data_IF_395538461565
#
_entry.id   IF_395538461565
#
_cell.length_a   1.000
_cell.length_b   1.000
_cell.length_c   1.000
_cell.angle_alpha   90.00
_cell.angle_beta   90.00
_cell.angle_gamma   90.00
#
_symmetry.space_group_name_H-M   'P 1'
#
loop_
_entity.id
_entity.type
_entity.pdbx_description
1 polymer ?
#
# COMPACT_ATOMS: atom_id res chain seq x y z
N UNK A 1 19.76 -7.64 7.22
CA UNK A 1 18.89 -6.84 5.96
C UNK A 1 18.57 -5.98 6.49
N UNK A 2 18.95 -4.42 6.12
CA UNK A 2 18.62 -3.36 6.53
C UNK A 2 16.98 -3.00 5.84
N UNK A 3 16.08 -3.08 6.74
CA UNK A 3 14.73 -2.78 6.23
C UNK A 3 14.44 -1.28 5.82
N UNK A 4 15.11 -0.80 4.55
CA UNK A 4 14.39 0.19 3.89
C UNK A 4 13.00 0.55 3.57
N UNK A 5 12.39 1.31 4.85
CA UNK A 5 11.09 1.75 4.24
C UNK A 5 10.96 2.47 3.40
N UNK A 6 10.13 2.49 2.35
CA UNK A 6 10.07 2.64 1.36
C UNK A 6 9.35 4.41 1.39
N UNK A 7 9.56 5.59 0.70
CA UNK A 7 9.02 7.10 1.46
C UNK A 7 8.73 7.75 0.08
N UNK A 8 9.09 6.96 -1.43
CA UNK A 8 8.50 7.48 -2.33
C UNK A 8 7.13 6.74 -3.10
N UNK A 9 6.43 7.98 -3.72
CA UNK A 9 5.18 6.80 -4.51
C UNK A 9 5.34 6.39 -5.78
N UNK A 10 6.86 6.87 -6.64
CA UNK A 10 6.90 5.71 -7.63
C UNK A 10 7.64 4.45 -7.34
N UNK A 11 8.51 4.57 -5.81
CA UNK A 11 9.08 3.27 -5.08
C UNK A 11 8.12 2.32 -4.73
N UNK A 12 7.37 2.91 -4.02
CA UNK A 12 6.02 2.02 -3.59
C UNK A 12 4.73 1.32 -4.88
N UNK A 13 5.35 1.99 -5.88
CA UNK A 13 3.82 1.29 -7.13
C UNK A 13 4.93 0.87 -7.62
N UNK A 14 5.93 1.00 -7.49
CA UNK A 14 7.34 -0.60 -8.66
C UNK A 14 6.87 -1.74 -7.38
N UNK A 15 7.26 -1.73 -6.12
CA UNK A 15 6.83 -2.69 -5.10
C UNK A 15 5.97 -3.46 -5.40
N UNK A 16 4.76 -2.45 -4.75
CA UNK A 16 2.87 -3.12 -5.01
C UNK A 16 2.52 -3.26 -5.80
N UNK A 17 3.21 -3.25 -7.41
CA UNK A 17 2.86 -3.88 -8.70
C UNK A 17 3.35 -4.96 -8.81
N UNK A 18 4.88 -5.56 -8.25
CA UNK A 18 5.02 -6.95 -7.75
C UNK A 18 5.05 -7.63 -6.85
N UNK A 19 4.64 -7.02 -5.41
CA UNK A 19 3.98 -8.14 -4.74
C UNK A 19 2.84 -6.84 -3.64
N UNK A 20 1.91 -7.10 -3.90
CA UNK A 20 0.86 -6.27 -2.89
C UNK A 20 0.97 -5.82 -1.39
N UNK A 21 2.06 -7.01 -1.29
CA UNK A 21 1.96 -7.11 0.73
C UNK A 21 3.44 -6.13 0.91
N UNK A 22 4.49 -5.73 0.16
CA UNK A 22 4.77 -4.63 0.32
C UNK A 22 4.43 -3.30 0.34
N UNK A 23 3.34 -3.04 0.75
CA UNK A 23 2.28 -2.46 1.59
C UNK A 23 2.72 -1.85 2.57
N UNK A 24 2.63 -2.69 3.72
CA UNK A 24 3.64 -2.93 4.81
C UNK A 24 5.01 -2.38 5.35
N UNK A 25 6.05 -2.25 4.40
CA UNK A 25 6.95 -1.25 4.34
C UNK A 25 7.19 -0.07 3.41
N UNK A 26 6.30 0.33 3.27
CA UNK A 26 5.84 2.07 2.92
C UNK A 26 5.52 2.59 4.23
N UNK A 27 5.62 4.07 4.20
CA UNK A 27 5.72 4.82 5.15
C UNK A 27 4.05 5.37 5.13
N UNK A 28 3.84 5.56 6.48
CA UNK A 28 2.56 6.11 6.81
C UNK A 28 2.02 7.02 5.92
N UNK A 29 2.25 7.86 5.05
CA UNK A 29 1.74 9.23 4.00
C UNK A 29 1.46 7.66 2.81
N UNK A 30 2.37 7.04 3.02
CA UNK A 30 1.94 6.28 1.35
C UNK A 30 1.00 4.94 1.54
N UNK A 31 0.96 4.49 3.03
CA UNK A 31 -0.28 3.86 3.55
C UNK A 31 -1.74 4.64 3.21
N UNK A 32 -1.57 5.99 3.52
CA UNK A 32 -2.78 6.65 3.21
C UNK A 32 -2.82 7.30 1.85
N UNK A 33 -2.00 6.90 0.88
CA UNK A 33 -2.40 7.23 -0.30
C UNK A 33 -3.46 6.15 -0.98
N UNK A 34 -4.49 6.68 -1.61
CA UNK A 34 -5.42 5.56 -1.81
C UNK A 34 -5.26 5.25 -3.70
N UNK A 35 -4.18 5.91 -4.50
CA UNK A 35 -3.45 5.20 -5.19
C UNK A 35 -2.44 4.25 -5.43
N UNK A 36 -1.81 4.16 -4.04
CA UNK A 36 -0.21 3.26 -4.07
C UNK A 36 -1.58 1.80 -3.31
N UNK A 37 -2.41 2.19 -2.37
CA UNK A 37 -2.96 1.33 -1.59
C UNK A 37 -4.26 0.63 -2.82
N UNK A 38 -4.75 1.29 -3.81
CA UNK A 38 -5.40 0.45 -4.45
C UNK A 38 -4.43 -0.51 -5.67
N UNK A 39 -4.02 -0.05 -5.87
CA UNK A 39 -2.88 -0.67 -6.88
C UNK A 39 -2.19 -2.06 -5.94
N UNK A 40 -1.72 -2.02 -4.43
CA UNK A 40 -1.37 -2.88 -3.67
C UNK A 40 -2.60 -3.97 -3.70
N UNK A 41 -3.99 -3.66 -3.56
CA UNK A 41 -5.13 -4.37 -2.90
C UNK A 41 -5.57 -5.19 -4.27
N UNK A 42 -5.64 -4.34 -5.91
CA UNK A 42 -5.59 -4.71 -6.90
C UNK A 42 -4.88 -5.80 -7.09
N UNK A 43 -3.55 -5.62 -6.87
CA UNK A 43 -2.42 -7.14 -7.01
C UNK A 43 -2.62 -8.13 -5.65
N UNK A 44 -3.09 -8.02 -4.45
CA UNK A 44 -3.20 -8.75 -3.31
C UNK A 44 -4.06 -8.27 -2.59
N UNK A 45 -5.46 -8.24 -2.45
CA UNK A 45 -6.66 -8.11 -1.62
C UNK A 45 -5.89 -8.07 0.32
N UNK A 46 -5.33 -8.99 0.78
CA UNK A 46 -4.80 -8.85 1.88
C UNK A 46 -3.47 -7.60 1.91
N UNK A 47 -3.43 -7.05 0.95
CA UNK A 47 -2.49 -5.77 1.40
C UNK A 47 -3.43 -4.49 2.18
N UNK A 48 -4.52 -4.29 1.88
CA UNK A 48 -5.63 -3.58 2.51
C UNK A 48 -5.65 -3.61 4.16
N UNK A 49 -4.79 -4.53 4.48
CA UNK A 49 -4.66 -5.01 6.09
C UNK A 49 -3.62 -3.93 6.61
N UNK A 50 -2.71 -3.16 5.16
CA UNK A 50 -1.68 -2.75 5.92
C UNK A 50 -2.05 -1.02 5.45
N UNK A 51 -3.06 -0.53 4.94
CA UNK A 51 -3.55 0.58 4.54
C UNK A 51 -3.80 1.38 5.43
N UNK A 52 -4.12 2.77 5.80
CA UNK A 52 -4.54 3.79 6.83
C UNK A 52 -5.11 3.07 6.98
N UNK A 53 -6.21 3.39 8.37
CA UNK A 53 -7.77 3.16 8.77
C UNK A 53 -8.78 3.86 8.45
N UNK A 54 -8.16 5.05 7.57
CA UNK A 54 -9.20 5.95 7.16
C UNK A 54 -9.51 5.21 5.60
N UNK A 55 -8.75 4.58 4.56
CA UNK A 55 -8.70 3.94 4.30
C UNK A 55 -9.60 2.47 3.82
N UNK A 56 -9.16 2.29 5.13
CA UNK A 56 -9.68 1.01 5.21
C UNK A 56 -11.40 0.52 5.24
N UNK A 57 -12.04 1.65 5.86
CA UNK A 57 -13.44 2.08 6.32
C UNK A 57 -14.12 2.56 4.49
N UNK A 58 -13.32 3.27 4.01
CA UNK A 58 -13.77 4.15 3.16
C UNK A 58 -14.25 2.84 1.91
N UNK A 59 -15.73 2.73 2.34
CA UNK A 59 -16.60 1.65 1.16
C UNK A 59 -16.40 2.01 -0.50
N UNK A 60 -15.14 2.07 -0.90
CA UNK A 60 -14.92 1.90 -2.12
C UNK A 60 -14.63 0.91 -3.11
N UNK A 61 -14.73 -0.21 -1.96
CA UNK A 61 -14.61 -1.47 -2.55
C UNK A 61 -15.96 -2.39 -2.76
N UNK A 62 -17.06 -1.95 -2.90
CA UNK A 62 -18.60 -2.37 -3.20
C UNK A 62 -18.60 -2.61 -4.73
#
# INVERSE_FOLDING_TARGET
RVFTMIHSKEEALKAVRQNGLELQNCSKLLQDNLYVVLTAANQNGWALQYASKKLKFDRVYA
#
